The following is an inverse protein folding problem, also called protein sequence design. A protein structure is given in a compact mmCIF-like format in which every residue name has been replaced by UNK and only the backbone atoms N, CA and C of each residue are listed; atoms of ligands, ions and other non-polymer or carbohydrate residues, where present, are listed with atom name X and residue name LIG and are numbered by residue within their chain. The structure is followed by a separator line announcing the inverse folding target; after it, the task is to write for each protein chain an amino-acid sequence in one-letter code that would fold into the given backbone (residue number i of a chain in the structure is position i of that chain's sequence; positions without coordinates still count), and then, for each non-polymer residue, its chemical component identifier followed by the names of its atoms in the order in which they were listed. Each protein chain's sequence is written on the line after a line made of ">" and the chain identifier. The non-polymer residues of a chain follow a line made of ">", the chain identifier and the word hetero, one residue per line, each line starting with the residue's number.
data_IF_522134062705
#
_entry.id   IF_522134062705
#
_cell.length_a   1.000
_cell.length_b   1.000
_cell.length_c   1.000
_cell.angle_alpha   90.00
_cell.angle_beta   90.00
_cell.angle_gamma   90.00
#
_symmetry.space_group_name_H-M   'P 1'
#
loop_
_entity.id
_entity.type
_entity.pdbx_description
1 polymer ?
#
# COMPACT_ATOMS: atom_id res chain seq x y z
N UNK A 1 3.71 -20.36 -6.49
CA UNK A 1 4.83 -19.61 -6.46
C UNK A 1 5.27 -18.74 -5.09
N UNK A 2 6.40 -18.42 -4.71
CA UNK A 2 5.88 -17.48 -3.25
C UNK A 2 5.82 -16.11 -3.84
N UNK A 3 4.63 -15.41 -3.47
CA UNK A 3 3.88 -14.12 -3.88
C UNK A 3 4.57 -13.01 -2.73
N UNK A 4 5.55 -13.01 -1.86
CA UNK A 4 5.84 -12.43 -1.03
C UNK A 4 6.91 -12.07 -0.75
N UNK A 5 8.04 -11.50 -0.45
CA UNK A 5 9.32 -11.17 -0.69
C UNK A 5 9.67 -11.81 0.72
N UNK A 6 9.05 -12.11 1.94
CA UNK A 6 9.22 -12.94 2.81
C UNK A 6 9.59 -14.35 2.41
N UNK A 7 8.45 -15.13 1.45
CA UNK A 7 7.97 -16.21 1.10
C UNK A 7 9.44 -16.67 0.28
N UNK A 8 10.09 -15.51 -0.99
CA UNK A 8 10.79 -15.72 -1.75
C UNK A 8 12.09 -16.26 -0.70
N UNK A 9 12.27 -15.19 0.23
CA UNK A 9 13.79 -15.11 0.65
C UNK A 9 13.48 -16.57 1.74
N UNK A 10 12.68 -16.82 2.67
CA UNK A 10 12.31 -18.01 2.88
C UNK A 10 13.59 -19.42 1.94
N UNK A 11 12.37 -19.45 0.91
CA UNK A 11 12.60 -20.79 -0.42
C UNK A 11 14.20 -20.48 -0.50
N UNK A 12 14.83 -19.33 -0.46
CA UNK A 12 15.99 -19.15 -0.94
C UNK A 12 17.48 -19.87 -0.03
N UNK A 13 16.28 -19.29 1.31
CA UNK A 13 17.02 -19.81 2.81
C UNK A 13 17.31 -21.55 2.70
N UNK A 14 16.34 -21.92 2.96
CA UNK A 14 15.89 -23.30 2.72
C UNK A 14 16.91 -23.79 1.61
N UNK A 15 17.53 -23.49 0.75
CA UNK A 15 17.43 -23.95 -1.24
C UNK A 15 19.36 -23.93 -0.80
N UNK A 16 19.92 -22.57 0.09
CA UNK A 16 21.04 -22.20 0.27
C UNK A 16 21.89 -22.38 1.42
N UNK A 17 21.20 -23.30 2.38
CA UNK A 17 21.51 -23.33 3.98
C UNK A 17 21.83 -22.06 4.33
N UNK A 18 21.71 -20.79 4.22
CA UNK A 18 22.10 -19.39 4.38
C UNK A 18 21.02 -19.10 5.00
N UNK A 19 20.86 -18.87 6.80
CA UNK A 19 20.29 -18.48 7.80
C UNK A 19 19.42 -17.67 6.84
N UNK A 20 18.00 -17.29 7.17
CA UNK A 20 17.23 -16.25 6.65
C UNK A 20 17.68 -14.97 7.02
N UNK A 21 18.16 -14.48 8.40
CA UNK A 21 18.29 -13.39 8.78
C UNK A 21 19.69 -12.84 8.15
N UNK A 22 20.07 -13.99 8.55
CA UNK A 22 21.97 -13.65 7.09
C UNK A 22 21.23 -13.16 5.74
N UNK A 23 20.71 -14.11 5.24
CA UNK A 23 19.95 -13.66 3.63
C UNK A 23 19.51 -12.30 3.41
N UNK A 24 18.52 -11.83 4.79
CA UNK A 24 17.99 -10.43 4.29
C UNK A 24 18.69 -9.66 4.69
N UNK A 25 20.16 -9.40 5.52
CA UNK A 25 20.70 -8.88 5.86
C UNK A 25 21.43 -8.68 4.56
N UNK A 26 22.46 -9.63 3.70
CA UNK A 26 22.26 -9.45 2.81
C UNK A 26 21.98 -8.53 1.48
N UNK A 27 20.26 -9.15 1.33
CA UNK A 27 19.30 -8.57 0.51
C UNK A 27 19.45 -7.04 1.01
N UNK A 28 19.07 -6.62 1.78
CA UNK A 28 19.04 -4.88 2.47
C UNK A 28 20.39 -4.25 2.12
N UNK A 29 21.79 -4.72 2.33
CA UNK A 29 22.42 -4.20 1.56
C UNK A 29 23.16 -4.08 0.58
N UNK A 30 22.41 -5.27 -0.42
CA UNK A 30 22.49 -5.01 -1.72
C UNK A 30 21.36 -3.57 -2.33
N UNK A 31 20.47 -3.98 -1.76
CA UNK A 31 19.29 -2.44 -1.86
C UNK A 31 19.74 -1.67 -2.09
N UNK A 32 20.73 -1.41 -1.12
CA UNK A 32 21.17 0.35 -0.65
C UNK A 32 22.31 0.66 -1.86
N UNK A 33 22.89 -0.73 -2.47
CA UNK A 33 23.63 0.03 -3.86
C UNK A 33 23.01 0.09 -4.61
N UNK A 34 21.94 -0.76 -5.18
CA UNK A 34 21.20 -1.24 -6.66
C UNK A 34 19.99 0.00 -6.59
N UNK A 35 19.89 -0.09 -5.08
CA UNK A 35 18.29 0.92 -5.37
C UNK A 35 17.02 0.14 -5.46
N UNK A 36 17.01 -1.28 -6.15
CA UNK A 36 16.01 -2.03 -6.67
C UNK A 36 16.09 -3.74 -6.33
N UNK A 37 14.50 -4.11 -5.40
CA UNK A 37 14.64 -5.24 -4.72
C UNK A 37 15.00 -6.65 -5.80
N UNK A 38 14.48 -6.22 -6.89
CA UNK A 38 15.02 -7.15 -8.01
C UNK A 38 16.11 -7.42 -7.89
N UNK A 39 16.83 -6.12 -8.42
CA UNK A 39 18.40 -6.41 -8.55
C UNK A 39 19.47 -7.22 -7.53
N UNK A 40 18.88 -6.61 -6.22
CA UNK A 40 19.49 -7.16 -5.12
C UNK A 40 19.50 -8.43 -5.04
N UNK A 41 18.42 -9.04 -5.12
CA UNK A 41 17.84 -10.59 -5.23
C UNK A 41 18.91 -10.99 -6.07
N UNK A 42 19.16 -10.53 -7.40
CA UNK A 42 19.88 -11.10 -8.71
C UNK A 42 21.41 -10.96 -8.51
N UNK A 43 21.89 -9.71 -7.53
CA UNK A 43 23.15 -9.60 -7.28
C UNK A 43 23.42 -10.69 -5.88
N UNK A 44 22.62 -10.92 -5.12
CA UNK A 44 22.88 -11.97 -3.76
C UNK A 44 22.63 -13.92 -4.29
N UNK A 45 21.83 -13.71 -5.59
CA UNK A 45 21.73 -15.12 -6.33
C UNK A 45 22.93 -15.41 -6.93
N UNK A 46 23.48 -14.78 -8.03
CA UNK A 46 25.06 -14.76 -8.80
C UNK A 46 25.97 -14.40 -7.37
N UNK A 47 26.36 -14.43 -6.89
CA UNK A 47 27.02 -14.72 -5.67
C UNK A 47 27.12 -16.17 -5.38
N UNK A 48 25.78 -17.05 -4.84
CA UNK A 48 25.80 -18.29 -4.57
C UNK A 48 26.11 -18.80 -5.64
N UNK A 49 25.97 -18.78 -7.13
CA UNK A 49 25.98 -19.18 -7.99
C UNK A 49 24.82 -20.36 -8.76
N UNK A 50 23.48 -19.40 -7.80
CA UNK A 50 22.06 -20.06 -8.48
C UNK A 50 21.45 -19.60 -9.78
N UNK A 51 20.34 -20.28 -9.99
CA UNK A 51 19.89 -19.64 -11.10
C UNK A 51 18.18 -18.81 -10.81
N UNK A 52 18.74 -17.60 -11.44
CA UNK A 52 18.31 -16.28 -11.27
C UNK A 52 16.42 -16.80 -11.34
N UNK A 53 15.97 -17.17 -12.51
CA UNK A 53 14.71 -17.81 -13.17
C UNK A 53 13.95 -18.38 -12.51
N UNK A 54 14.94 -18.72 -11.46
CA UNK A 54 13.83 -19.35 -10.24
C UNK A 54 12.92 -18.78 -9.40
N UNK A 55 13.84 -17.74 -8.90
CA UNK A 55 13.35 -17.00 -7.83
C UNK A 55 13.06 -15.44 -8.47
N UNK A 56 11.67 -15.29 -8.96
CA UNK A 56 10.92 -14.25 -9.64
C UNK A 56 9.54 -14.25 -8.82
N UNK A 57 9.02 -13.37 -7.94
CA UNK A 57 7.78 -12.27 -7.93
C UNK A 57 7.02 -11.90 -9.24
N UNK A 58 6.16 -11.84 -9.37
CA UNK A 58 5.10 -10.81 -10.09
C UNK A 58 4.38 -10.30 -9.91
N UNK A 59 4.74 -8.67 -9.41
CA UNK A 59 4.22 -7.76 -9.28
C UNK A 59 2.22 -7.46 -9.12
N UNK A 60 2.56 -8.15 -11.25
CA UNK A 60 0.88 -8.51 -11.48
C UNK A 60 0.51 -9.53 -10.78
N UNK A 61 0.94 -10.25 -10.15
CA UNK A 61 -0.07 -11.95 -10.12
C UNK A 61 -0.15 -11.17 -8.46
N UNK A 62 0.53 -10.50 -7.88
CA UNK A 62 0.54 -9.50 -6.38
C UNK A 62 -0.34 -8.96 -6.23
N UNK A 63 -0.88 -7.68 -7.24
CA UNK A 63 -2.11 -7.20 -7.54
C UNK A 63 -3.26 -7.77 -7.91
N UNK A 64 -3.14 -8.93 -8.73
CA UNK A 64 -4.59 -9.56 -8.44
C UNK A 64 -4.87 -9.94 -7.71
N UNK A 65 -4.03 -10.62 -6.63
CA UNK A 65 -4.02 -11.40 -5.22
C UNK A 65 -4.96 -10.21 -4.10
N UNK A 66 -3.91 -8.73 -3.98
CA UNK A 66 -4.44 -7.97 -3.34
C UNK A 66 -6.32 -7.57 -3.68
N UNK A 67 -6.29 -7.31 -5.13
CA UNK A 67 -7.81 -7.09 -5.43
C UNK A 67 -8.72 -8.04 -5.16
N UNK A 68 -8.39 -9.56 -5.11
CA UNK A 68 -9.23 -10.78 -4.95
C UNK A 68 -9.57 -10.58 -3.69
N UNK A 69 -8.54 -10.45 -2.64
CA UNK A 69 -8.84 -10.14 -1.25
C UNK A 69 -9.47 -8.87 -0.80
N UNK A 70 -9.39 -8.14 -1.04
CA UNK A 70 -10.32 -6.45 -1.17
C UNK A 70 -11.91 -6.86 -2.25
N UNK A 71 -12.54 -7.43 -2.91
CA UNK A 71 -13.29 -7.51 -3.60
C UNK A 71 -14.30 -8.76 -3.33
N UNK A 72 -14.00 -9.65 -2.66
CA UNK A 72 -14.50 -10.94 -2.18
C UNK A 72 -15.36 -10.44 -1.12
N UNK A 73 -15.38 -9.85 -0.31
CA UNK A 73 -16.21 -9.37 0.87
C UNK A 73 -16.41 -7.93 1.13
N UNK A 74 -17.30 -6.86 1.00
CA UNK A 74 -17.02 -5.54 1.37
C UNK A 74 -16.67 -4.97 2.58
N UNK A 75 -17.29 -6.01 3.59
CA UNK A 75 -18.00 -5.80 5.08
C UNK A 75 -16.62 -6.16 5.83
N UNK A 76 -15.54 -7.13 4.97
CA UNK A 76 -13.99 -7.51 5.37
C UNK A 76 -13.53 -6.47 4.99
N UNK A 77 -13.50 -5.81 3.86
CA UNK A 77 -12.82 -4.62 2.74
C UNK A 77 -12.85 -3.73 4.08
N UNK A 78 -14.08 -3.63 4.73
CA UNK A 78 -14.32 -2.50 5.62
C UNK A 78 -14.04 -2.13 6.76
N UNK A 79 -13.80 -3.29 7.59
CA UNK A 79 -13.17 -4.22 8.63
C UNK A 79 -11.45 -4.22 8.32
N UNK A 80 -10.82 -4.08 7.63
CA UNK A 80 -9.54 -4.13 7.00
C UNK A 80 -9.24 -2.61 7.09
N UNK A 81 -10.14 -2.04 6.19
CA UNK A 81 -9.50 -0.87 6.10
C UNK A 81 -9.19 0.16 7.48
N UNK A 82 -10.22 -0.08 8.60
CA UNK A 82 -10.23 0.43 9.58
C UNK A 82 -8.85 -0.29 10.53
N UNK A 83 -8.35 -1.48 10.25
CA UNK A 83 -7.53 -2.07 11.05
C UNK A 83 -5.84 -1.33 10.54
N UNK A 84 -6.28 -0.86 9.17
CA UNK A 84 -4.68 -0.74 8.35
C UNK A 84 -4.77 1.02 8.47
N UNK A 85 -6.09 1.15 8.62
CA UNK A 85 -6.38 2.87 8.95
C UNK A 85 -5.50 2.98 10.29
N UNK A 86 -6.01 2.64 11.79
CA UNK A 86 -5.22 2.83 12.67
C UNK A 86 -3.84 2.26 12.77
N UNK A 87 -3.28 0.97 12.50
CA UNK A 87 -1.81 0.89 12.18
C UNK A 87 -1.19 2.14 11.54
N UNK A 88 -1.52 2.99 10.71
CA UNK A 88 -0.89 3.90 9.88
C UNK A 88 -1.01 4.99 10.28
N UNK A 89 -1.97 5.21 11.44
CA UNK A 89 -2.25 5.81 12.44
C UNK A 89 -1.37 6.48 14.20
N UNK A 90 -1.25 5.12 13.97
CA UNK A 90 -0.48 4.65 15.14
C UNK A 90 0.72 5.73 15.51
N UNK A 91 1.54 5.88 17.11
CA UNK A 91 2.59 6.43 16.93
C UNK A 91 3.90 4.96 17.22
N UNK A 92 3.45 4.01 17.36
CA UNK A 92 4.67 2.72 17.62
C UNK A 92 5.08 2.36 17.03
N UNK A 93 6.27 1.59 17.00
CA UNK A 93 7.62 1.09 16.56
C UNK A 93 6.57 -0.36 15.05
N UNK A 94 5.80 -0.69 15.38
CA UNK A 94 5.24 -1.48 14.86
C UNK A 94 4.25 -0.86 13.81
N UNK A 95 4.46 0.19 13.28
CA UNK A 95 3.45 1.29 12.10
C UNK A 95 3.06 0.45 11.00
N UNK A 96 2.10 0.31 9.93
CA UNK A 96 1.86 -0.44 9.09
C UNK A 96 2.86 0.81 8.37
N UNK A 97 3.88 0.49 7.02
CA UNK A 97 4.49 1.26 6.50
C UNK A 97 3.50 1.82 5.81
N UNK A 98 4.12 3.84 5.84
CA UNK A 98 3.68 4.49 5.30
C UNK A 98 3.34 4.29 3.40
N UNK A 99 4.08 3.90 2.75
CA UNK A 99 3.79 3.94 1.42
C UNK A 99 3.08 2.40 0.90
N UNK A 100 3.20 1.46 2.11
CA UNK A 100 2.23 0.40 1.99
C UNK A 100 0.73 0.48 2.13
N UNK A 101 0.71 1.44 3.31
CA UNK A 101 -0.90 2.22 3.18
C UNK A 101 -1.46 2.69 2.09
N UNK A 102 -0.28 3.20 1.30
CA UNK A 102 -0.70 4.32 0.15
C UNK A 102 -0.86 3.45 -0.95
N UNK A 103 -0.44 2.60 -1.37
CA UNK A 103 -0.76 0.98 -1.99
C UNK A 103 -2.26 0.66 -1.36
N UNK A 104 -2.39 0.73 -0.68
CA UNK A 104 -3.78 -0.05 0.23
C UNK A 104 -4.93 1.26 -0.29
N UNK A 105 -4.61 2.34 0.12
CA UNK A 105 -5.72 3.26 -0.47
C UNK A 105 -6.21 3.21 -2.19
N UNK A 106 -5.16 3.12 -2.92
CA UNK A 106 -5.37 3.29 -4.50
C UNK A 106 -5.85 2.02 -4.88
N UNK A 107 -5.85 0.41 -4.28
CA UNK A 107 -6.60 -0.58 -4.53
C UNK A 107 -7.99 -0.27 -4.04
N UNK A 108 -7.83 0.81 -2.76
CA UNK A 108 -9.30 0.67 -2.03
C UNK A 108 -10.40 1.03 -2.50
N UNK A 109 -9.70 2.83 -3.47
CA UNK A 109 -10.62 3.30 -4.56
C UNK A 109 -11.30 2.82 -5.66
N UNK A 110 -10.83 1.76 -6.16
CA UNK A 110 -11.45 1.16 -7.14
C UNK A 110 -12.08 -0.07 -6.71
N UNK A 111 -12.95 0.07 -5.74
CA UNK A 111 -13.88 -1.13 -4.94
C UNK A 111 -14.76 -0.70 -5.18
N UNK A 112 -15.80 -1.03 -6.09
CA UNK A 112 -17.39 -0.93 -5.91
C UNK A 112 -17.90 -1.07 -4.85
N UNK A 113 -19.22 -0.22 -4.29
CA UNK A 113 -19.46 -0.79 -3.31
C UNK A 113 -20.72 -1.52 -3.61
N UNK A 114 -20.75 -2.43 -2.99
CA UNK A 114 -21.92 -4.00 -3.23
C UNK A 114 -23.19 -3.71 -2.60
N UNK A 115 -24.20 -3.62 -3.64
CA UNK A 115 -25.55 -3.98 -2.55
C UNK A 115 -25.62 -4.33 -1.50
N UNK A 116 -26.19 -4.32 -0.85
CA UNK A 116 -25.80 -4.73 1.14
C UNK A 116 -26.44 -5.61 1.65
N UNK A 117 -26.40 -7.17 0.55
CA UNK A 117 -26.97 -8.27 0.91
C UNK A 117 -25.59 -9.57 0.68
N UNK A 118 -25.17 -9.37 1.22
CA UNK A 118 -24.22 -10.61 1.84
C UNK A 118 -23.41 -11.27 3.17
N UNK A 119 -23.33 -12.53 3.29
CA UNK A 119 -23.24 -12.73 5.08
C UNK A 119 -21.65 -12.75 5.01
N UNK A 120 -21.87 -12.85 6.43
CA UNK A 120 -20.59 -12.90 7.95
C UNK A 120 -19.90 -14.02 7.94
N UNK A 121 -18.72 -13.79 7.79
CA UNK A 121 -17.81 -14.84 7.75
C UNK A 121 -16.96 -14.38 9.01
N UNK A 122 -16.36 -15.36 9.68
CA UNK A 122 -15.22 -15.59 10.95
C UNK A 122 -14.79 -14.44 11.06
N UNK A 123 -14.31 -13.90 12.40
CA UNK A 123 -13.30 -13.35 12.82
C UNK A 123 -12.13 -13.60 12.53
N UNK A 124 -11.40 -14.72 13.20
CA UNK A 124 -10.12 -15.52 12.53
C UNK A 124 -9.61 -15.23 11.26
N UNK A 125 -10.68 -15.27 10.30
CA UNK A 125 -10.43 -14.93 8.61
C UNK A 125 -9.63 -13.68 8.17
N UNK A 126 -10.41 -13.22 9.08
CA UNK A 126 -9.92 -11.54 8.75
C UNK A 126 -8.37 -11.01 9.39
N UNK A 127 -8.15 -11.77 10.58
CA UNK A 127 -6.82 -11.24 11.09
C UNK A 127 -6.03 -11.79 10.07
N UNK A 128 -6.09 -13.27 9.57
CA UNK A 128 -5.39 -13.59 8.49
C UNK A 128 -5.14 -12.80 7.25
N UNK A 129 -6.48 -12.77 6.55
CA UNK A 129 -6.57 -11.57 5.47
C UNK A 129 -5.87 -10.64 5.19
N UNK A 130 -5.98 -9.70 6.48
CA UNK A 130 -5.48 -8.39 6.99
C UNK A 130 -3.70 -8.50 6.74
N UNK A 131 -3.10 -9.72 7.63
CA UNK A 131 -1.85 -9.93 7.84
C UNK A 131 -1.23 -10.38 6.48
N UNK A 132 -2.07 -11.02 5.78
CA UNK A 132 -1.61 -11.15 4.11
C UNK A 132 -1.48 -10.17 3.67
N UNK A 133 -2.54 -9.22 3.57
CA UNK A 133 -2.55 -7.84 2.68
C UNK A 133 -1.41 -6.97 3.05
N UNK A 134 -1.02 -6.92 4.40
CA UNK A 134 0.03 -6.46 4.88
C UNK A 134 1.11 -6.58 3.98
N UNK A 135 1.35 -8.10 3.83
CA UNK A 135 2.44 -8.41 3.30
C UNK A 135 2.99 -8.46 1.61
N UNK A 136 1.55 -8.50 1.00
CA UNK A 136 1.23 -8.31 -0.49
C UNK A 136 1.21 -6.77 -0.56
N UNK A 137 0.87 -6.11 -0.05
CA UNK A 137 1.16 -4.87 0.08
C UNK A 137 2.66 -4.14 -0.12
N UNK A 138 2.97 -4.44 1.25
CA UNK A 138 4.57 -4.34 1.38
C UNK A 138 5.52 -4.87 0.27
N UNK A 139 5.24 -5.98 -0.02
CA UNK A 139 6.25 -6.73 -1.13
C UNK A 139 5.53 -5.97 -2.24
N UNK A 140 4.62 -5.46 -2.69
CA UNK A 140 4.51 -5.08 -4.20
C UNK A 140 4.68 -3.67 -3.92
N UNK A 141 5.27 -3.12 -3.22
CA UNK A 141 5.59 -1.67 -2.67
C UNK A 141 7.45 -1.82 -3.17
N UNK A 142 7.59 -2.46 -2.28
CA UNK A 142 8.89 -2.75 -2.54
C UNK A 142 9.62 -2.87 -4.03
N UNK A 143 8.75 -4.05 -4.46
CA UNK A 143 8.92 -4.60 -6.30
C UNK A 143 8.65 -3.51 -7.39
N UNK A 144 7.83 -2.22 -7.09
CA UNK A 144 7.67 -1.38 -8.03
C UNK A 144 7.96 -0.22 -7.75
N UNK A 145 8.40 0.18 -6.55
CA UNK A 145 9.17 1.48 -6.23
C UNK A 145 10.60 1.27 -5.98
N UNK A 146 11.49 2.69 -6.34
CA UNK A 146 13.28 2.08 -6.36
C UNK A 146 13.23 2.83 -4.83
N UNK A 147 14.28 2.56 -4.03
CA UNK A 147 14.42 2.54 -3.27
C UNK A 147 16.13 3.92 -2.56
N UNK A 148 16.06 4.26 -1.37
CA UNK A 148 17.35 4.75 -1.28
C UNK A 148 17.36 5.30 0.35
N UNK A 149 18.30 4.94 1.11
CA UNK A 149 18.42 5.24 2.39
C UNK A 149 16.83 4.89 2.97
N UNK A 150 16.18 3.74 2.99
CA UNK A 150 15.18 3.38 3.75
C UNK A 150 13.88 4.26 2.75
N UNK A 151 13.82 4.77 2.01
CA UNK A 151 13.05 5.34 1.57
C UNK A 151 12.69 5.69 0.12
N UNK A 152 11.85 6.14 -0.67
CA UNK A 152 11.13 5.73 -2.27
C UNK A 152 12.02 6.88 -2.84
N UNK A 153 12.53 6.29 -3.83
CA UNK A 153 13.62 7.15 -4.67
C UNK A 153 13.04 7.43 -5.86
N UNK A 154 11.87 6.79 -6.47
CA UNK A 154 11.01 6.59 -7.57
C UNK A 154 10.91 5.79 -7.65
N UNK A 155 10.41 5.55 -9.20
CA UNK A 155 9.42 4.11 -9.70
C UNK A 155 10.37 3.23 -10.39
N UNK A 156 10.47 2.03 -9.71
CA UNK A 156 11.48 0.58 -9.98
C UNK A 156 11.57 0.78 -11.74
N UNK A 157 13.00 0.65 -12.09
CA UNK A 157 13.06 0.26 -13.40
C UNK A 157 12.54 -1.03 -14.12
N UNK A 158 12.20 -2.29 -13.16
CA UNK A 158 11.75 -3.45 -13.41
C UNK A 158 10.24 -2.99 -13.61
N UNK A 159 9.41 -2.21 -12.86
CA UNK A 159 8.02 -1.71 -12.64
C UNK A 159 7.01 -2.25 -13.90
N UNK A 160 6.03 -3.00 -14.16
CA UNK A 160 5.19 -3.36 -15.09
C UNK A 160 4.58 -2.31 -15.66
N UNK A 161 4.35 -1.93 -16.77
CA UNK A 161 3.79 -0.59 -17.27
C UNK A 161 1.46 -0.86 -16.64
N UNK A 162 1.68 -2.00 -16.35
CA UNK A 162 0.27 -1.77 -16.03
C UNK A 162 0.16 -1.39 -14.31
N UNK A 163 1.58 -1.35 -13.56
CA UNK A 163 1.66 -0.91 -12.36
C UNK A 163 2.11 0.48 -12.35
N UNK A 164 2.51 1.02 -13.02
CA UNK A 164 3.38 2.44 -13.33
C UNK A 164 2.42 3.74 -12.58
N UNK A 165 1.66 3.43 -12.87
CA UNK A 165 0.70 4.79 -12.06
C UNK A 165 0.02 4.51 -10.63
N UNK A 166 -0.41 3.05 -10.17
CA UNK A 166 -0.06 3.10 -9.07
C UNK A 166 1.54 3.20 -8.27
N UNK A 167 2.46 3.22 -8.96
CA UNK A 167 3.80 3.51 -8.14
C UNK A 167 3.96 4.55 -8.35
N UNK A 168 3.65 5.47 -9.45
CA UNK A 168 3.46 7.36 -9.38
C UNK A 168 2.82 7.59 -8.63
N UNK A 169 1.57 7.19 -8.10
CA UNK A 169 0.96 7.63 -7.02
C UNK A 169 1.48 7.76 -5.64
N UNK A 170 1.81 6.25 -5.14
CA UNK A 170 2.50 5.79 -3.95
C UNK A 170 3.70 6.75 -3.52
N UNK A 171 4.43 7.00 -4.89
CA UNK A 171 5.73 7.92 -4.78
C UNK A 171 5.29 9.55 -4.76
N UNK A 172 4.39 10.18 -5.57
CA UNK A 172 3.98 11.26 -5.04
C UNK A 172 3.31 11.62 -3.63
N UNK A 173 2.36 10.40 -3.15
CA UNK A 173 1.87 10.24 -1.82
C UNK A 173 3.07 10.18 -0.66
N UNK A 174 4.13 9.22 -0.96
CA UNK A 174 5.23 9.24 0.16
C UNK A 174 6.16 10.73 0.53
N UNK A 175 6.24 11.76 -1.13
CA UNK A 175 6.59 12.76 -1.24
C UNK A 175 5.95 13.90 -0.47
N UNK A 176 4.85 13.84 -0.28
CA UNK A 176 3.86 14.85 0.11
C UNK A 176 4.01 14.29 1.81
N UNK A 177 4.13 13.24 2.29
CA UNK A 177 4.34 12.68 3.73
C UNK A 177 5.24 13.17 4.54
N UNK A 178 6.37 13.04 3.63
CA UNK A 178 7.78 13.28 4.33
C UNK A 178 7.84 14.58 3.84
N UNK A 179 7.11 15.61 3.82
CA UNK A 179 7.48 16.95 3.52
C UNK A 179 6.48 17.58 4.60
N UNK A 180 5.84 16.80 5.08
CA UNK A 180 4.78 17.08 6.54
C UNK A 180 3.58 17.11 5.87
N UNK A 181 2.96 16.91 4.61
CA UNK A 181 1.57 16.92 4.36
C UNK A 181 0.73 15.84 4.02
N UNK A 182 -0.27 15.75 4.02
CA UNK A 182 -1.71 14.54 4.10
C UNK A 182 -2.20 15.22 3.04
N UNK A 183 -2.92 13.77 2.26
CA UNK A 183 -4.30 13.62 1.88
C UNK A 183 -5.15 13.38 2.41
N UNK A 184 -6.00 14.34 3.09
CA UNK A 184 -7.49 14.00 3.54
C UNK A 184 -7.82 12.48 3.05
N UNK A 185 -8.15 11.49 3.83
CA UNK A 185 -8.95 10.28 3.30
C UNK A 185 -10.55 10.24 3.02
N UNK A 186 -10.99 11.51 3.45
CA UNK A 186 -11.88 11.68 2.97
C UNK A 186 -12.67 12.39 1.60
N UNK A 187 -12.25 13.89 1.94
CA UNK A 187 -12.23 15.21 1.31
C UNK A 187 -10.85 15.44 -0.14
N UNK A 188 -10.17 14.35 0.03
CA UNK A 188 -8.42 14.44 -1.07
C UNK A 188 -7.63 15.45 -0.57
N UNK A 189 -8.34 16.62 -0.10
CA UNK A 189 -7.44 17.97 0.45
C UNK A 189 -6.24 17.58 1.28
N UNK A 190 -5.00 18.69 0.17
CA UNK A 190 -3.96 18.36 0.39
C UNK A 190 -3.84 19.31 2.16
N UNK A 191 -3.60 18.90 3.49
CA UNK A 191 -3.65 19.48 4.65
C UNK A 191 -1.81 19.14 5.17
N UNK A 192 -1.86 19.61 6.56
CA UNK A 192 -0.51 19.56 7.22
C UNK A 192 -0.87 18.69 8.07
N UNK A 193 0.01 17.76 8.56
CA UNK A 193 -0.01 16.27 8.72
C UNK A 193 -0.12 16.21 10.24
N UNK A 194 -0.03 17.06 10.76
CA UNK A 194 0.28 17.69 12.43
C UNK A 194 -1.32 18.49 12.66
N UNK A 195 -2.31 19.09 11.38
CA UNK A 195 -3.37 19.13 11.74
C UNK A 195 -4.31 18.12 11.38
N UNK A 196 -3.86 16.63 10.88
CA UNK A 196 -4.62 15.83 11.01
C UNK A 196 -5.47 15.06 12.00
N UNK A 197 -6.65 14.42 12.10
CA UNK A 197 -7.30 13.32 13.26
C UNK A 197 -7.66 12.33 12.41
N UNK A 198 -7.27 11.11 12.53
CA UNK A 198 -7.61 9.97 11.96
C UNK A 198 -6.86 9.90 10.57
N UNK A 199 -6.06 10.64 9.99
CA UNK A 199 -5.58 10.74 8.78
C UNK A 199 -6.88 11.69 8.09
N UNK A 200 -8.16 12.21 8.82
CA UNK A 200 -9.18 13.26 8.06
C UNK A 200 -8.43 14.65 8.68
N UNK A 201 -8.39 15.60 7.27
CA UNK A 201 -8.52 17.14 7.93
C UNK A 201 -9.66 17.30 9.23
N UNK A 202 -9.31 18.52 10.13
CA UNK A 202 -10.28 19.43 10.93
C UNK A 202 -11.56 18.96 10.51
N UNK A 203 -12.21 19.74 9.14
CA UNK A 203 -13.78 19.88 8.98
C UNK A 203 -13.99 18.33 8.61
N UNK A 204 -13.75 17.29 8.05
CA UNK A 204 -13.90 16.03 7.79
C UNK A 204 -14.09 15.15 8.99
N UNK A 205 -13.00 15.35 10.43
CA UNK A 205 -13.05 14.77 11.73
C UNK A 205 -13.93 15.47 12.29
N UNK A 206 -14.12 16.81 12.22
CA UNK A 206 -15.17 17.67 13.20
C UNK A 206 -16.85 16.83 13.04
N UNK A 207 -17.03 16.81 11.23
CA UNK A 207 -18.11 16.48 10.89
C UNK A 207 -19.11 15.21 11.11
N UNK A 208 -17.84 14.05 12.08
CA UNK A 208 -18.29 12.87 12.65
C UNK A 208 -19.26 12.92 13.79
N UNK A 209 -19.24 13.94 14.64
CA UNK A 209 -19.53 14.38 15.76
C UNK A 209 -21.13 14.94 15.90
N UNK A 210 -21.30 15.60 14.70
CA UNK A 210 -22.29 15.66 14.64
C UNK A 210 -23.18 14.84 13.39
N UNK A 211 -24.44 14.14 13.79
CA UNK A 211 -25.30 13.62 13.38
C UNK A 211 -25.67 14.64 11.91
N UNK A 212 -25.08 14.24 10.40
CA UNK A 212 -25.91 14.85 8.72
C UNK A 212 -24.78 15.82 8.24
N UNK A 213 -24.49 15.47 7.41
CA UNK A 213 -23.67 15.95 6.27
C UNK A 213 -24.47 17.32 6.29
N UNK A 214 -23.83 18.46 6.11
CA UNK A 214 -23.59 20.20 5.51
C UNK A 214 -23.38 20.13 4.41
N UNK A 215 -24.12 19.95 3.61
CA UNK A 215 -24.37 20.04 2.09
C UNK A 215 -24.08 21.51 1.52
N UNK A 216 -22.95 22.15 1.98
CA UNK A 216 -22.57 23.50 1.82
C UNK A 216 -21.03 23.31 1.52
N UNK A 217 -20.15 22.44 1.02
CA UNK A 217 -18.37 23.25 1.39
C UNK A 217 -18.44 23.42 -0.09
N UNK A 218 -18.15 24.79 0.04
CA UNK A 218 -17.66 25.71 -0.91
C UNK A 218 -16.59 24.98 -2.06
N UNK A 219 -17.25 24.43 -3.27
CA UNK A 219 -16.75 24.02 -4.65
C UNK A 219 -15.95 24.99 -5.38
N UNK A 220 -14.86 25.50 -4.44
CA UNK A 220 -13.86 26.48 -4.90
C UNK A 220 -12.63 25.21 -5.49
N UNK A 221 -13.06 25.15 -7.04
CA UNK A 221 -12.09 24.63 -7.66
C UNK A 221 -10.67 24.92 -7.70
N UNK A 222 -10.14 23.31 -7.43
CA UNK A 222 -8.87 23.19 -8.04
C UNK A 222 -8.35 21.68 -7.29
N UNK A 223 -8.39 20.68 -8.13
CA UNK A 223 -8.02 19.27 -8.27
C UNK A 223 -9.50 18.56 -6.99
N UNK A 224 -10.20 18.37 -6.89
CA UNK A 224 -11.04 18.05 -5.79
C UNK A 224 -11.70 16.45 -6.53
N UNK A 225 -11.05 14.90 -5.90
CA UNK A 225 -11.90 14.02 -6.24
C UNK A 225 -13.01 13.80 -5.17
N UNK A 226 -14.07 13.38 -5.79
CA UNK A 226 -15.18 13.68 -5.24
C UNK A 226 -15.80 12.18 -4.48
N UNK A 227 -15.67 12.29 -2.76
CA UNK A 227 -15.99 11.45 -1.59
C UNK A 227 -17.09 10.01 -1.81
N UNK A 228 -16.83 8.76 -2.66
CA UNK A 228 -17.69 7.49 -2.88
C UNK A 228 -18.04 7.03 -1.93
N UNK A 229 -17.20 6.68 -0.67
CA UNK A 229 -17.17 5.81 0.41
C UNK A 229 -16.40 6.28 1.57
N UNK A 230 -15.59 5.14 2.87
CA UNK A 230 -14.74 5.42 3.30
C UNK A 230 -13.22 5.05 2.68
N UNK A 231 -12.35 6.19 2.53
CA UNK A 231 -11.14 5.93 1.77
C UNK A 231 -11.30 6.02 0.12
N UNK A 232 -12.69 6.31 -0.30
CA UNK A 232 -12.71 6.25 -1.38
C UNK A 232 -13.07 7.65 -2.33
N UNK A 233 -12.54 8.35 -3.17
CA UNK A 233 -12.71 9.19 -3.73
C UNK A 233 -12.55 8.74 -5.33
N UNK A 234 -13.39 9.55 -6.01
CA UNK A 234 -13.65 9.92 -7.80
C UNK A 234 -12.90 10.59 -8.04
N UNK A 235 -12.07 10.87 -9.49
CA UNK A 235 -11.70 11.64 -9.78
C UNK A 235 -12.80 12.36 -10.87
N UNK A 236 -13.24 13.46 -10.91
CA UNK A 236 -14.21 14.34 -11.51
C UNK A 236 -12.76 14.38 -13.07
N UNK A 237 -13.48 13.76 -13.88
CA UNK A 237 -12.99 14.21 -15.66
C UNK A 237 -13.71 15.70 -15.71
N UNK A 238 -12.83 16.85 -15.41
CA UNK A 238 -13.29 17.93 -15.46
C UNK A 238 -12.52 18.17 -17.45
N UNK A 239 -12.95 17.73 -18.21
CA UNK A 239 -12.70 17.62 -19.50
C UNK A 239 -13.70 17.63 -20.16
N UNK A 240 -14.31 18.97 -20.22
CA UNK A 240 -14.93 19.68 -21.55
C UNK A 240 -14.46 21.38 -21.60
#
# INVERSE_FOLDING_TARGET
>A
MPNTARALLEKIAEETDIPYSELANRVNIAMHQEGDFVEAIDFVLEQQGLPLNKYRLSPAAIAQEIDSILNQDYSQTVMMSAVLARMAASDEESNFPMPAFFAFLEFLADIEEPPEDEKEESANEIEAKTTRLIELLTTLVTLICSWSDGMIAGISKVCPESLKETARIIFRRDRLYRAGLWICISCGKIVDFNKTSGLMCSQCSSGLGDSFLPSNIDKDKRFERTRTGYGKTKREDLLK
#
